data_IF_230264641053
#
_entry.id   IF_230264641053
#
_cell.length_a   1.000
_cell.length_b   1.000
_cell.length_c   1.000
_cell.angle_alpha   90.00
_cell.angle_beta   90.00
_cell.angle_gamma   90.00
#
_symmetry.space_group_name_H-M   'P 1'
#
loop_
_entity.id
_entity.type
_entity.pdbx_description
1 polymer ?
#
# COMPACT_ATOMS: atom_id res chain seq x y z
N UNK A 1 6.86 22.08 -9.11
CA UNK A 1 6.92 21.32 -9.65
C UNK A 1 5.19 20.81 -9.82
N UNK A 2 4.61 20.63 -10.76
CA UNK A 2 3.18 20.16 -11.47
C UNK A 2 3.58 18.41 -11.54
N UNK A 3 2.56 17.85 -11.20
CA UNK A 3 2.50 16.32 -11.63
C UNK A 3 1.36 16.03 -11.55
N UNK A 4 0.93 15.33 -13.06
CA UNK A 4 -0.25 14.44 -13.24
C UNK A 4 -0.26 13.49 -12.62
N UNK A 5 -1.03 12.68 -11.74
CA UNK A 5 -1.43 11.41 -11.31
C UNK A 5 -2.38 10.56 -11.87
N UNK A 6 -2.17 9.31 -12.89
CA UNK A 6 -2.90 8.61 -13.57
C UNK A 6 -3.18 7.36 -13.11
N UNK A 7 -4.42 6.95 -12.24
CA UNK A 7 -5.26 5.86 -11.93
C UNK A 7 -6.41 5.20 -12.68
N UNK A 8 -6.42 4.38 -13.16
CA UNK A 8 -7.63 3.29 -13.69
C UNK A 8 -8.65 2.40 -12.68
N UNK A 9 -7.98 2.37 -11.40
CA UNK A 9 -8.71 1.72 -10.15
C UNK A 9 -10.52 1.89 -10.45
N UNK A 10 -10.91 0.51 -10.17
CA UNK A 10 -12.55 1.31 -10.46
C UNK A 10 -12.79 0.83 -8.34
N UNK A 11 -12.27 0.79 -7.79
CA UNK A 11 -12.35 0.36 -6.55
C UNK A 11 -11.39 0.82 -5.64
N UNK A 12 -12.09 1.16 -4.17
CA UNK A 12 -10.59 1.82 -3.22
C UNK A 12 -10.06 0.65 -2.70
N UNK A 13 -8.78 0.42 -2.75
CA UNK A 13 -7.59 -0.78 -2.69
C UNK A 13 -6.63 0.19 -2.00
N UNK A 14 -6.15 -0.84 -1.56
CA UNK A 14 -4.42 0.05 -1.03
C UNK A 14 -3.75 1.12 -1.83
N UNK A 15 -3.48 0.61 -3.14
CA UNK A 15 -2.95 1.25 -4.01
C UNK A 15 -3.61 2.63 -3.83
N UNK A 16 -5.09 3.12 -4.29
CA UNK A 16 -6.06 4.17 -4.27
C UNK A 16 -5.70 4.83 -3.06
N UNK A 17 -5.53 4.40 -2.16
CA UNK A 17 -5.49 4.62 -0.75
C UNK A 17 -4.05 5.57 -0.57
N UNK A 18 -3.21 4.67 -1.49
CA UNK A 18 -1.79 5.48 -1.43
C UNK A 18 -1.84 6.74 -2.35
N UNK A 19 -2.51 6.60 -3.36
CA UNK A 19 -2.34 7.71 -4.34
C UNK A 19 -3.34 8.95 -4.07
N UNK A 20 -4.18 8.70 -2.91
CA UNK A 20 -4.80 9.84 -2.15
C UNK A 20 -3.88 10.28 -1.04
N UNK A 21 -3.13 9.63 -0.24
CA UNK A 21 -1.92 9.88 0.80
C UNK A 21 -0.95 10.96 0.12
N UNK A 22 -0.58 10.21 -0.80
CA UNK A 22 0.33 10.87 -1.87
C UNK A 22 0.18 12.52 -1.93
N UNK A 23 -1.04 12.49 -2.64
CA UNK A 23 -1.52 14.04 -3.55
C UNK A 23 -1.68 14.94 -2.18
N UNK A 24 -2.73 14.19 -1.15
CA UNK A 24 -2.70 15.29 -0.23
C UNK A 24 -1.04 15.46 0.65
N UNK A 25 -0.55 15.00 1.20
CA UNK A 25 1.31 15.51 1.42
C UNK A 25 1.54 15.78 0.53
N UNK A 26 1.95 16.03 -0.67
CA UNK A 26 1.96 16.65 -1.95
C UNK A 26 1.65 18.14 -1.98
N UNK A 27 0.18 18.23 -1.79
CA UNK A 27 -0.32 19.43 -1.55
C UNK A 27 0.53 19.96 -0.40
N UNK A 28 0.26 19.71 0.93
CA UNK A 28 1.20 20.02 2.10
C UNK A 28 2.97 20.74 1.84
N UNK A 29 3.21 20.23 0.96
CA UNK A 29 4.82 20.22 0.52
C UNK A 29 4.83 21.63 -0.72
N UNK A 30 3.52 22.17 -1.31
CA UNK A 30 3.60 23.02 -1.67
C UNK A 30 3.66 22.49 -3.57
N UNK A 31 3.88 21.27 -3.74
CA UNK A 31 3.38 20.33 -5.22
C UNK A 31 1.69 20.50 -6.00
N UNK A 32 2.20 21.60 -6.99
CA UNK A 32 0.78 21.09 -7.66
C UNK A 32 0.42 19.72 -8.45
N UNK A 33 -0.61 19.17 -8.07
CA UNK A 33 -1.02 17.80 -8.37
C UNK A 33 -2.21 17.73 -9.18
N UNK A 34 -2.49 17.30 -9.78
CA UNK A 34 -3.99 16.49 -10.33
C UNK A 34 -4.42 15.37 -10.61
N UNK A 35 -5.13 14.28 -10.24
CA UNK A 35 -5.15 13.24 -11.04
C UNK A 35 -6.52 13.22 -11.49
N UNK A 36 -5.85 11.97 -12.73
CA UNK A 36 -6.96 11.87 -13.59
C UNK A 36 -7.24 10.22 -13.08
N UNK A 37 -8.68 9.89 -13.06
CA UNK A 37 -9.37 8.34 -12.36
C UNK A 37 -10.47 8.28 -12.60
N UNK A 38 -11.21 7.49 -13.21
CA UNK A 38 -12.54 6.59 -13.38
C UNK A 38 -13.66 7.19 -13.49
N UNK A 39 -14.29 7.74 -13.89
CA UNK A 39 -15.05 9.19 -13.37
C UNK A 39 -16.26 8.75 -12.02
N UNK A 40 -16.40 7.48 -11.77
CA UNK A 40 -17.26 6.90 -11.15
C UNK A 40 -16.66 6.34 -10.04
N UNK A 41 -15.36 6.21 -10.19
CA UNK A 41 -13.83 5.57 -9.04
C UNK A 41 -14.43 6.11 -7.72
N UNK A 42 -14.43 5.21 -6.60
CA UNK A 42 -14.39 5.80 -5.07
C UNK A 42 -12.99 6.82 -5.02
N UNK A 43 -11.88 6.63 -5.95
CA UNK A 43 -11.01 7.49 -5.70
C UNK A 43 -11.16 8.87 -6.03
N UNK A 44 -12.10 9.03 -7.15
CA UNK A 44 -12.33 10.15 -7.74
C UNK A 44 -12.95 10.77 -6.82
N UNK A 45 -14.06 10.38 -6.57
CA UNK A 45 -15.29 10.77 -5.31
C UNK A 45 -14.27 11.75 -3.89
N UNK A 46 -13.76 10.46 -3.48
CA UNK A 46 -12.90 10.96 -2.46
C UNK A 46 -11.58 12.69 -2.80
N UNK A 47 -11.14 12.31 -3.69
CA UNK A 47 -10.04 13.46 -3.81
C UNK A 47 -10.86 14.93 -4.46
N UNK A 48 -11.89 15.12 -4.62
CA UNK A 48 -13.26 16.02 -5.10
C UNK A 48 -13.38 16.02 -3.46
N UNK A 49 -13.69 15.15 -2.42
CA UNK A 49 -14.07 15.96 -1.48
C UNK A 49 -13.39 16.59 -0.48
N UNK A 50 -12.22 15.37 -0.75
CA UNK A 50 -10.77 16.32 -0.10
C UNK A 50 -10.36 18.02 -0.81
N UNK A 51 -10.80 17.91 -2.01
CA UNK A 51 -10.78 19.63 -2.35
C UNK A 51 -9.30 19.11 -3.32
N UNK A 52 -8.92 18.16 -3.67
CA UNK A 52 -7.93 17.88 -4.14
C UNK A 52 -8.14 17.98 -6.17
N UNK A 53 -7.25 18.57 -6.97
CA UNK A 53 -7.75 18.69 -8.21
C UNK A 53 -7.62 17.41 -8.61
N UNK A 54 -8.60 16.97 -9.42
CA UNK A 54 -9.33 15.98 -9.57
C UNK A 54 -10.70 15.77 -10.73
N UNK A 55 -9.96 15.09 -12.11
CA UNK A 55 -10.81 14.91 -13.11
C UNK A 55 -11.45 13.37 -14.12
N UNK A 56 -12.14 13.13 -14.40
CA UNK A 56 -12.71 11.89 -15.19
C UNK A 56 -11.25 11.56 -15.88
N UNK A 57 -10.67 10.39 -16.02
CA UNK A 57 -9.88 9.74 -16.40
C UNK A 57 -10.80 9.83 -18.35
N UNK A 58 -9.37 10.25 -19.60
CA UNK A 58 -10.01 9.71 -20.86
C UNK A 58 -8.39 10.20 -21.52
N UNK A 59 -8.49 9.89 -22.77
CA UNK A 59 -6.95 9.86 -23.55
C UNK A 59 -6.61 11.14 -23.67
N UNK A 60 -7.47 11.61 -24.40
CA UNK A 60 -7.72 12.97 -24.52
C UNK A 60 -7.16 13.76 -23.36
N UNK A 61 -7.75 13.48 -21.78
CA UNK A 61 -7.20 14.62 -20.85
C UNK A 61 -5.99 14.26 -20.60
N UNK A 62 -5.39 13.15 -21.01
CA UNK A 62 -4.03 12.61 -20.44
C UNK A 62 -3.30 13.37 -20.80
N UNK A 63 -3.72 12.99 -22.66
CA UNK A 63 -2.79 14.20 -23.50
C UNK A 63 -2.82 15.81 -23.57
N UNK A 64 -4.15 16.32 -23.27
CA UNK A 64 -3.87 17.94 -22.83
C UNK A 64 -2.97 18.20 -21.57
N UNK A 65 -3.57 17.47 -20.40
CA UNK A 65 -3.13 17.79 -19.08
C UNK A 65 -1.04 16.94 -18.95
N UNK A 66 -1.21 16.40 -19.50
CA UNK A 66 0.67 16.01 -19.52
C UNK A 66 1.14 17.13 -19.77
N UNK A 67 0.69 17.74 -20.94
CA UNK A 67 1.87 18.76 -21.60
C UNK A 67 1.95 20.04 -20.54
N UNK A 68 0.91 20.13 -19.40
CA UNK A 68 0.79 21.42 -18.10
C UNK A 68 1.64 21.31 -17.18
N UNK A 69 2.07 19.68 -17.43
CA UNK A 69 2.85 19.12 -16.44
C UNK A 69 4.11 18.77 -16.30
N UNK A 70 4.63 18.86 -15.53
CA UNK A 70 5.97 18.75 -15.79
C UNK A 70 6.69 17.53 -15.46
N UNK A 71 5.65 16.70 -14.68
CA UNK A 71 5.82 14.65 -14.90
C UNK A 71 4.40 14.66 -14.90
N UNK A 72 4.72 13.06 -15.09
CA UNK A 72 3.09 11.98 -15.40
C UNK A 72 3.58 11.06 -14.65
N UNK A 73 2.58 10.67 -13.69
CA UNK A 73 2.72 9.08 -12.36
C UNK A 73 2.07 8.55 -12.63
N UNK A 74 1.93 7.71 -13.16
CA UNK A 74 1.10 6.39 -13.27
C UNK A 74 0.93 5.31 -12.28
N UNK A 75 -0.09 5.14 -11.21
CA UNK A 75 -0.19 4.12 -10.27
C UNK A 75 -0.12 2.55 -10.67
N UNK A 76 -0.77 2.11 -11.50
CA UNK A 76 -1.20 1.26 -11.97
C UNK A 76 -1.12 0.67 -13.24
N UNK A 77 -0.98 -0.75 -13.97
CA UNK A 77 -0.37 -0.95 -15.38
C UNK A 77 -1.21 -0.62 -16.31
N UNK A 78 -2.32 -0.08 -16.00
CA UNK A 78 -3.65 0.22 -17.45
C UNK A 78 -2.77 1.62 -17.27
N UNK A 79 -2.93 2.66 -16.22
CA UNK A 79 -2.63 3.94 -16.28
C UNK A 79 -1.53 4.38 -17.08
N UNK A 80 -0.42 3.12 -16.64
CA UNK A 80 1.28 3.33 -17.35
C UNK A 80 0.69 3.03 -18.22
N UNK A 81 -0.01 2.36 -19.41
CA UNK A 81 -0.30 2.25 -20.48
C UNK A 81 -0.62 3.10 -21.49
N UNK A 82 -1.71 4.05 -20.52
CA UNK A 82 -2.38 5.62 -21.30
C UNK A 82 -1.29 6.38 -21.48
N UNK A 83 -0.34 6.71 -20.42
CA UNK A 83 0.42 7.58 -19.97
C UNK A 83 1.75 7.04 -21.00
N UNK A 84 2.15 6.21 -21.75
CA UNK A 84 2.81 5.54 -22.71
C UNK A 84 2.03 6.01 -24.40
N UNK A 85 0.67 6.08 -24.44
CA UNK A 85 0.33 6.33 -25.85
C UNK A 85 -0.17 7.76 -25.84
N UNK A 86 -0.48 8.67 -24.50
CA UNK A 86 -1.18 9.68 -24.91
C UNK A 86 0.05 10.88 -23.66
N UNK A 87 0.83 10.66 -23.68
CA UNK A 87 1.97 11.40 -22.89
C UNK A 87 3.29 11.81 -23.63
N UNK A 88 4.29 12.38 -24.00
CA UNK A 88 5.56 12.66 -24.10
C UNK A 88 6.41 12.83 -23.24
N UNK A 89 5.80 13.56 -22.20
CA UNK A 89 6.41 14.42 -20.86
C UNK A 89 7.16 12.83 -19.87
N UNK A 90 7.88 13.33 -18.83
CA UNK A 90 8.60 12.73 -18.00
C UNK A 90 8.08 11.56 -17.27
N UNK A 91 7.65 10.33 -16.88
CA UNK A 91 7.06 9.01 -16.87
C UNK A 91 7.96 9.09 -15.25
N UNK A 92 6.73 8.68 -14.52
CA UNK A 92 7.11 7.96 -13.24
C UNK A 92 5.94 6.69 -13.34
N UNK A 93 6.42 5.75 -12.77
CA UNK A 93 5.43 4.53 -12.72
C UNK A 93 5.49 3.59 -11.30
N UNK A 94 4.55 3.56 -10.84
CA UNK A 94 4.54 3.08 -9.03
C UNK A 94 4.12 1.33 -9.41
N UNK A 95 4.50 0.81 -8.81
CA UNK A 95 4.16 -0.53 -8.86
C UNK A 95 4.58 -1.34 -7.54
N UNK A 96 3.17 -1.62 -7.32
CA UNK A 96 2.12 -2.48 -5.80
C UNK A 96 2.16 -3.20 -5.66
N UNK A 97 2.14 -4.73 -7.23
CA UNK A 97 2.01 -5.41 -7.00
C UNK A 97 3.13 -6.98 -7.17
N UNK A 98 2.98 -7.80 -6.79
CA UNK A 98 3.96 -8.67 -7.06
C UNK A 98 4.25 -9.78 -8.05
N UNK A 99 3.43 -9.51 -9.01
CA UNK A 99 3.18 -10.00 -10.08
C UNK A 99 4.45 -9.80 -10.95
N UNK A 100 5.01 -11.20 -11.92
CA UNK A 100 5.60 -10.90 -12.99
C UNK A 100 5.19 -10.03 -14.30
N UNK A 101 6.21 -9.62 -14.46
CA UNK A 101 6.01 -8.50 -15.86
C UNK A 101 6.04 -9.41 -16.83
N UNK A 102 4.65 -9.17 -17.60
CA UNK A 102 4.25 -10.01 -18.73
C UNK A 102 4.86 -8.78 -20.31
N UNK A 103 5.20 -7.84 -19.86
CA UNK A 103 5.07 -6.82 -21.41
C UNK A 103 6.91 -6.37 -20.91
N UNK A 104 8.05 -6.71 -21.62
CA UNK A 104 9.49 -6.10 -21.52
C UNK A 104 9.06 -4.71 -22.24
N UNK A 105 8.41 -4.17 -23.01
CA UNK A 105 8.98 -3.04 -24.05
C UNK A 105 8.61 -2.07 -23.70
N UNK A 106 7.11 -2.59 -22.52
CA UNK A 106 6.71 -1.64 -21.77
C UNK A 106 7.46 -0.84 -20.98
N UNK A 107 8.10 -1.66 -19.95
CA UNK A 107 8.82 -1.19 -18.70
C UNK A 107 10.16 -0.57 -19.45
N UNK A 108 10.77 -0.35 -20.57
CA UNK A 108 11.98 0.11 -20.89
C UNK A 108 11.80 1.38 -21.32
N UNK A 109 10.54 2.29 -20.80
CA UNK A 109 10.05 3.83 -21.31
C UNK A 109 9.83 4.28 -20.53
N UNK A 110 9.80 4.08 -18.82
CA UNK A 110 9.43 5.23 -18.05
C UNK A 110 10.85 5.74 -17.52
N UNK A 111 11.03 6.69 -17.33
CA UNK A 111 12.27 7.59 -16.56
C UNK A 111 12.54 7.02 -15.25
N UNK A 112 11.57 6.69 -14.20
CA UNK A 112 11.89 5.61 -13.01
C UNK A 112 10.82 4.83 -12.66
N UNK A 113 10.99 3.75 -11.76
CA UNK A 113 9.85 2.84 -11.54
C UNK A 113 10.24 2.89 -9.47
N UNK A 114 9.05 3.03 -9.07
CA UNK A 114 8.52 3.03 -7.80
C UNK A 114 8.36 1.95 -7.30
N UNK A 115 9.39 0.97 -7.01
CA UNK A 115 8.88 -0.23 -6.23
C UNK A 115 8.47 -0.18 -5.28
N UNK A 116 7.81 -0.66 -4.70
CA UNK A 116 6.38 -0.18 -3.12
C UNK A 116 7.76 -1.32 -2.00
N UNK A 117 8.54 -2.02 -2.21
CA UNK A 117 9.16 -2.74 -1.52
C UNK A 117 10.48 -3.43 -2.28
N UNK A 118 11.50 -3.90 -1.67
CA UNK A 118 12.61 -4.66 -2.37
C UNK A 118 12.50 -5.70 -2.87
N UNK A 119 11.53 -6.45 -2.43
CA UNK A 119 10.81 -7.47 -3.18
C UNK A 119 10.17 -7.07 -4.68
N UNK A 120 9.23 -6.03 -4.27
CA UNK A 120 8.82 -5.40 -5.99
C UNK A 120 9.89 -5.23 -6.78
N UNK A 121 10.67 -4.86 -6.15
CA UNK A 121 12.01 -4.02 -7.12
C UNK A 121 12.95 -5.73 -7.74
N UNK A 122 13.25 -6.72 -6.93
CA UNK A 122 13.63 -7.96 -7.42
C UNK A 122 12.64 -8.01 -8.49
N UNK A 123 11.17 -8.15 -8.35
CA UNK A 123 10.23 -8.42 -9.21
C UNK A 123 10.38 -7.71 -10.72
N UNK A 124 10.70 -6.31 -10.62
CA UNK A 124 10.83 -5.49 -11.63
C UNK A 124 12.64 -6.07 -12.15
N UNK A 125 13.12 -6.16 -11.46
CA UNK A 125 14.30 -6.42 -12.05
C UNK A 125 14.87 -7.63 -12.89
N UNK A 126 14.14 -8.82 -12.50
CA UNK A 126 14.00 -10.30 -13.09
C UNK A 126 12.56 -9.94 -13.99
N UNK A 127 12.02 -9.05 -14.38
CA UNK A 127 11.91 -8.51 -15.61
C UNK A 127 11.81 -7.97 -16.50
N UNK A 128 13.45 -7.98 -16.20
CA UNK A 128 14.91 -6.94 -17.06
C UNK A 128 14.73 -5.53 -17.58
N UNK A 129 13.84 -4.66 -16.21
CA UNK A 129 14.02 -3.77 -15.68
C UNK A 129 15.26 -3.34 -15.02
N UNK A 130 16.14 -2.15 -15.59
CA UNK A 130 17.47 -1.67 -15.01
C UNK A 130 17.47 -1.50 -13.74
N UNK A 131 18.25 -1.59 -12.84
CA UNK A 131 18.52 -1.23 -11.11
C UNK A 131 18.03 0.04 -11.32
N UNK A 132 18.88 1.12 -12.02
CA UNK A 132 18.73 2.39 -11.87
C UNK A 132 17.90 2.88 -12.18
N UNK A 133 16.80 2.22 -12.79
CA UNK A 133 15.27 2.58 -13.23
C UNK A 133 14.80 2.55 -12.22
N UNK A 134 15.23 2.09 -11.23
CA UNK A 134 14.38 1.77 -9.90
C UNK A 134 14.41 2.02 -8.50
N UNK A 135 14.08 2.99 -7.97
CA UNK A 135 13.92 3.10 -6.75
C UNK A 135 12.53 2.80 -5.81
N UNK A 136 13.07 2.46 -4.36
CA UNK A 136 12.41 1.23 -3.44
C UNK A 136 11.59 2.69 -3.09
N UNK A 137 10.61 3.10 -2.86
CA UNK A 137 9.20 3.77 -2.31
C UNK A 137 8.43 2.84 -1.52
N UNK A 138 8.17 3.02 -0.44
CA UNK A 138 7.46 2.67 0.63
C UNK A 138 6.19 2.62 0.71
N UNK A 139 5.18 2.34 0.80
CA UNK A 139 4.00 2.78 0.92
C UNK A 139 4.26 3.58 2.83
N UNK A 140 2.94 4.99 2.52
CA UNK A 140 3.25 5.61 4.04
C UNK A 140 2.08 5.65 4.57
N UNK A 141 1.81 5.47 5.66
CA UNK A 141 0.31 5.87 6.42
C UNK A 141 0.24 6.97 7.41
N UNK A 142 -1.22 7.12 7.67
CA UNK A 142 -1.32 7.95 9.30
C UNK A 142 -0.91 7.88 10.33
N UNK A 143 -0.26 8.12 11.26
CA UNK A 143 -0.37 7.60 12.22
C UNK A 143 -1.66 7.86 13.65
N UNK A 144 -2.29 6.57 13.43
CA UNK A 144 -3.34 6.69 14.25
C UNK A 144 -3.26 7.16 15.85
N UNK A 145 -4.71 7.29 16.33
CA UNK A 145 -4.70 6.67 17.89
C UNK A 145 -4.08 5.68 18.30
N UNK A 146 -3.60 5.10 19.64
CA UNK A 146 -3.45 3.78 19.62
C UNK A 146 -4.48 3.33 20.28
N UNK A 147 -4.57 2.07 19.53
CA UNK A 147 -5.84 1.23 20.01
C UNK A 147 -5.84 0.61 21.52
N UNK A 148 -7.47 0.55 21.90
CA UNK A 148 -7.35 0.22 23.37
C UNK A 148 -9.10 -1.09 23.33
N UNK A 149 -9.18 -1.74 22.56
CA UNK A 149 -10.07 -2.48 22.35
C UNK A 149 -9.11 -3.91 22.54
N UNK A 150 -10.47 -4.96 22.45
CA UNK A 150 -10.42 -6.22 22.53
C UNK A 150 -10.57 -7.54 21.08
N UNK A 151 -10.99 -6.64 19.80
CA UNK A 151 -11.53 -7.61 19.17
C UNK A 151 -9.98 -7.89 18.30
N UNK A 152 -10.02 -9.21 17.99
CA UNK A 152 -9.18 -10.05 16.72
C UNK A 152 -9.77 -9.54 15.47
N UNK A 153 -8.94 -8.88 14.69
CA UNK A 153 -9.72 -8.24 13.34
C UNK A 153 -8.98 -9.14 12.45
N UNK A 154 -9.74 -9.46 11.37
CA UNK A 154 -9.38 -9.73 10.19
C UNK A 154 -10.18 -8.82 9.18
N UNK A 155 -9.08 -8.86 7.40
CA UNK A 155 -10.21 -8.22 6.47
C UNK A 155 -11.16 -8.90 5.77
N UNK A 156 -12.47 -8.80 5.40
CA UNK A 156 -13.59 -9.24 5.25
C UNK A 156 -13.14 -9.86 4.03
N UNK A 157 -13.68 -10.64 3.63
CA UNK A 157 -13.25 -11.46 2.00
C UNK A 157 -14.63 -10.18 0.99
N UNK A 158 -13.45 -10.39 -0.14
CA UNK A 158 -13.59 -9.35 -1.01
C UNK A 158 -13.50 -10.01 -2.34
N UNK A 159 -13.63 -11.44 -2.66
CA UNK A 159 -13.31 -11.99 -3.52
C UNK A 159 -12.38 -12.70 -4.12
N UNK A 160 -11.10 -11.92 -3.51
CA UNK A 160 -9.81 -11.93 -3.65
C UNK A 160 -9.25 -13.22 -3.51
N UNK A 161 -8.89 -14.02 -4.41
CA UNK A 161 -7.99 -15.53 -4.28
C UNK A 161 -6.57 -15.43 -3.22
N UNK A 162 -6.19 -14.42 -3.46
CA UNK A 162 -5.02 -14.04 -3.24
C UNK A 162 -5.12 -13.28 -1.63
N UNK A 163 -5.86 -13.76 -1.14
CA UNK A 163 -6.37 -13.02 0.03
C UNK A 163 -6.72 -14.28 1.17
N UNK A 164 -6.17 -14.27 2.45
CA UNK A 164 -6.42 -15.43 3.23
C UNK A 164 -7.65 -15.41 4.03
N UNK A 165 -9.04 -15.07 3.39
CA UNK A 165 -9.93 -15.00 4.22
C UNK A 165 -10.49 -16.09 5.25
N UNK A 166 -10.63 -17.27 4.09
CA UNK A 166 -10.87 -18.84 4.50
C UNK A 166 -9.89 -18.77 5.32
N UNK A 167 -8.38 -18.99 5.22
CA UNK A 167 -7.44 -19.28 6.06
C UNK A 167 -7.34 -18.51 7.79
N UNK A 168 -8.10 -17.74 7.65
CA UNK A 168 -8.09 -16.67 8.66
C UNK A 168 -9.94 -17.15 9.54
N UNK A 169 -10.40 -17.69 8.90
CA UNK A 169 -11.41 -17.99 9.72
C UNK A 169 -11.18 -19.42 10.24
N UNK A 170 -10.44 -20.52 9.66
CA UNK A 170 -9.99 -21.86 9.55
C UNK A 170 -9.08 -21.29 11.37
N UNK A 171 -8.44 -20.83 11.27
CA UNK A 171 -6.93 -20.50 12.35
C UNK A 171 -7.83 -19.89 13.49
N UNK A 172 -8.95 -19.36 13.61
CA UNK A 172 -9.80 -18.37 14.65
C UNK A 172 -10.76 -19.16 15.16
N UNK A 173 -11.55 -20.33 13.87
CA UNK A 173 -12.18 -21.89 14.78
C UNK A 173 -10.97 -22.24 15.82
N UNK A 174 -9.87 -22.73 15.35
CA UNK A 174 -8.89 -23.63 15.98
C UNK A 174 -7.77 -23.44 17.25
N UNK A 175 -8.25 -21.71 16.95
CA UNK A 175 -7.56 -20.91 18.54
C UNK A 175 -9.56 -20.68 18.94
N UNK A 176 -10.46 -21.70 18.92
CA UNK A 176 -11.32 -20.88 19.88
C UNK A 176 -11.49 -19.13 19.92
N UNK A 177 -11.41 -18.47 19.05
CA UNK A 177 -11.85 -17.15 19.09
C UNK A 177 -12.80 -16.34 18.03
N UNK A 178 -13.41 -15.57 18.36
CA UNK A 178 -14.08 -14.83 17.82
C UNK A 178 -13.34 -14.04 17.10
N UNK A 179 -13.31 -14.36 15.49
CA UNK A 179 -12.81 -13.24 14.77
C UNK A 179 -13.45 -11.98 14.12
N UNK A 180 -13.31 -10.59 14.13
CA UNK A 180 -14.20 -10.12 13.42
C UNK A 180 -13.71 -9.28 12.29
N UNK A 181 -14.97 -9.35 10.97
CA UNK A 181 -14.46 -9.09 9.89
C UNK A 181 -14.66 -7.84 9.93
N UNK A 182 -13.47 -7.29 9.43
CA UNK A 182 -13.39 -5.54 8.73
C UNK A 182 -13.35 -5.28 7.37
N UNK A 183 -14.22 -4.01 6.82
CA UNK A 183 -14.56 -3.47 5.83
C UNK A 183 -14.05 -1.81 5.76
N UNK A 184 -13.89 -1.33 7.16
CA UNK A 184 -13.64 0.19 7.47
C UNK A 184 -12.38 -0.41 8.55
N UNK A 185 -11.21 -0.46 7.98
CA UNK A 185 -9.93 -1.01 9.07
C UNK A 185 -9.45 0.26 9.78
N UNK A 186 -9.40 1.32 9.23
CA UNK A 186 -9.19 2.51 9.82
C UNK A 186 -9.99 2.85 10.89
N UNK A 187 -11.73 2.55 10.97
CA UNK A 187 -12.47 3.02 11.84
C UNK A 187 -12.22 1.78 13.16
N UNK A 188 -12.40 0.84 12.52
CA UNK A 188 -12.50 -0.64 13.41
C UNK A 188 -11.10 -1.19 14.48
N UNK A 189 -9.54 -0.62 14.16
CA UNK A 189 -8.77 -0.50 14.68
C UNK A 189 -8.38 0.04 15.66
N UNK A 190 -9.38 1.07 15.68
CA UNK A 190 -9.27 1.68 17.50
C UNK A 190 -10.05 0.60 18.44
N UNK A 191 -10.82 -0.44 18.22
CA UNK A 191 -11.19 -1.53 19.17
C UNK A 191 -10.46 -2.83 18.88
N UNK A 192 -9.60 -3.02 17.94
CA UNK A 192 -8.86 -3.94 17.84
C UNK A 192 -7.36 -4.81 18.64
N UNK A 193 -7.63 -5.63 18.81
CA UNK A 193 -6.46 -5.88 20.64
C UNK A 193 -5.16 -6.88 19.54
N UNK A 194 -5.88 -7.27 18.41
CA UNK A 194 -5.17 -8.37 17.20
C UNK A 194 -5.32 -7.97 15.99
N UNK A 195 -4.62 -7.42 15.15
CA UNK A 195 -4.40 -7.70 13.57
C UNK A 195 -4.13 -9.23 12.81
N UNK A 196 -4.76 -9.50 11.81
CA UNK A 196 -4.79 -10.74 11.38
C UNK A 196 -4.74 -10.46 9.91
N UNK A 197 -3.69 -10.84 9.74
CA UNK A 197 -2.98 -10.46 7.95
C UNK A 197 -2.76 -11.61 7.27
N UNK A 198 -3.29 -12.31 6.14
CA UNK A 198 -3.17 -13.25 5.86
C UNK A 198 -3.55 -13.02 4.11
N UNK A 199 -2.51 -14.00 3.11
CA UNK A 199 -2.21 -13.30 1.59
C UNK A 199 -1.02 -14.56 1.34
N UNK A 200 -1.26 -14.67 0.02
CA UNK A 200 -0.71 -15.60 -0.71
C UNK A 200 0.20 -14.79 -1.70
N UNK A 201 0.18 -13.25 -2.12
CA UNK A 201 0.49 -12.41 -2.80
C UNK A 201 0.51 -11.17 -2.38
N UNK A 202 1.68 -10.33 -1.81
CA UNK A 202 1.94 -8.98 -1.12
C UNK A 202 2.50 -8.28 -1.75
N UNK A 203 2.54 -7.26 -2.17
CA UNK A 203 3.40 -6.32 -2.48
C UNK A 203 4.82 -5.86 -1.29
N UNK A 204 3.92 -5.04 -0.30
CA UNK A 204 4.32 -4.51 1.00
C UNK A 204 3.29 -4.75 2.17
N UNK A 205 2.11 -4.82 1.87
CA UNK A 205 0.95 -4.72 3.24
C UNK A 205 0.51 -3.53 4.03
N UNK A 206 -0.06 -2.49 3.11
CA UNK A 206 -0.22 -1.12 3.63
C UNK A 206 -1.66 -1.19 4.49
N UNK A 207 -2.61 -2.41 4.70
CA UNK A 207 -3.52 -2.79 5.71
C UNK A 207 -2.65 -3.34 7.16
N UNK A 208 -1.13 -3.84 7.03
CA UNK A 208 -0.82 -3.94 8.57
C UNK A 208 -0.06 -3.05 8.49
N UNK A 209 0.51 -1.83 7.91
CA UNK A 209 1.51 -0.78 8.46
C UNK A 209 0.46 0.06 8.71
N UNK A 210 -1.05 -0.02 8.60
CA UNK A 210 -1.91 0.74 9.38
C UNK A 210 -2.14 0.05 10.81
N UNK A 211 -2.85 -1.23 10.88
CA UNK A 211 -2.68 -2.05 12.04
C UNK A 211 -1.36 -1.51 13.18
N UNK A 212 -0.30 -1.71 12.37
CA UNK A 212 1.07 -0.92 13.14
C UNK A 212 0.93 0.63 13.64
N UNK A 213 0.60 1.25 13.13
CA UNK A 213 0.30 2.53 13.17
C UNK A 213 -0.54 2.80 14.56
N UNK A 214 -1.64 2.11 14.71
CA UNK A 214 -2.41 2.41 15.67
C UNK A 214 -2.08 1.25 16.77
N UNK A 215 -0.75 0.87 16.92
CA UNK A 215 -0.28 0.39 18.12
C UNK A 215 -1.03 -1.35 17.83
N UNK A 216 -1.54 -2.16 17.20
CA UNK A 216 -2.24 -2.94 16.99
C UNK A 216 -1.16 -4.43 16.57
N UNK A 217 -0.72 -5.16 17.43
CA UNK A 217 0.47 -6.30 17.54
C UNK A 217 -0.66 -6.87 16.20
N UNK A 218 0.61 -7.87 14.98
CA UNK A 218 0.74 -8.20 14.04
C UNK A 218 0.85 -9.42 14.08
N UNK A 219 -0.37 -10.51 13.15
CA UNK A 219 -0.24 -12.07 12.95
C UNK A 219 -0.14 -12.14 11.58
N UNK A 220 0.83 -11.94 10.79
CA UNK A 220 0.97 -12.31 9.09
C UNK A 220 1.34 -12.85 8.65
N UNK A 221 0.97 -13.56 7.49
CA UNK A 221 1.87 -14.42 6.16
C UNK A 221 3.47 -14.15 6.35
N UNK A 222 4.49 -14.91 6.33
CA UNK A 222 5.58 -14.45 5.82
C UNK A 222 5.93 -14.66 3.89
N UNK A 223 5.05 -13.49 3.47
CA UNK A 223 5.11 -13.81 1.95
C UNK A 223 5.35 -12.03 1.82
N UNK A 224 5.90 -12.04 0.26
CA UNK A 224 6.29 -11.03 -0.67
C UNK A 224 7.09 -10.53 0.50
N UNK A 225 6.69 -8.42 0.59
CA UNK A 225 7.22 -7.78 1.25
C UNK A 225 7.02 -7.37 2.34
N UNK A 226 6.12 -7.94 3.17
CA UNK A 226 5.61 -8.03 4.42
C UNK A 226 6.62 -8.49 5.33
N UNK A 227 7.94 -9.49 5.34
CA UNK A 227 9.25 -9.73 6.13
C UNK A 227 9.92 -7.78 5.99
N UNK A 228 9.78 -7.06 5.31
CA UNK A 228 10.32 -5.57 4.80
C UNK A 228 9.91 -4.84 5.95
N UNK A 229 8.45 -4.72 6.48
CA UNK A 229 7.65 -4.28 7.37
C UNK A 229 7.43 -4.65 8.83
N UNK A 230 7.22 -6.18 9.03
CA UNK A 230 7.01 -7.03 10.28
C UNK A 230 8.83 -7.70 10.72
N UNK A 231 9.46 -7.27 11.61
CA UNK A 231 10.94 -8.18 12.33
C UNK A 231 10.02 -9.19 12.75
N UNK A 232 10.29 -10.32 12.32
CA UNK A 232 9.75 -11.62 13.55
C UNK A 232 9.54 -11.76 15.06
N UNK A 233 8.98 -11.60 15.81
CA UNK A 233 8.97 -11.70 17.74
C UNK A 233 9.68 -10.25 17.70
N UNK A 234 9.76 -9.09 17.34
CA UNK A 234 10.11 -7.74 17.73
C UNK A 234 9.10 -7.08 17.26
N UNK A 235 8.67 -6.52 16.09
CA UNK A 235 7.45 -5.53 16.38
C UNK A 235 6.29 -6.25 15.32
N UNK A 236 5.97 -7.57 15.35
CA UNK A 236 4.94 -8.52 15.05
C UNK A 236 5.07 -9.87 14.57
N UNK A 237 4.08 -11.28 14.44
CA UNK A 237 4.58 -11.95 14.40
C UNK A 237 4.50 -12.61 12.61
N UNK A 238 5.41 -13.24 11.96
CA UNK A 238 5.54 -13.61 11.04
C UNK A 238 4.84 -15.40 10.51
N UNK A 239 4.04 -15.60 10.27
CA UNK A 239 3.73 -16.91 9.79
C UNK A 239 3.28 -17.98 8.64
N UNK A 240 3.39 -19.17 8.81
CA UNK A 240 3.37 -20.01 7.74
C UNK A 240 2.14 -19.72 7.28
N UNK A 241 1.60 -19.83 6.06
CA UNK A 241 0.21 -20.16 5.87
C UNK A 241 -0.60 -21.58 6.11
N UNK A 242 -0.66 -21.97 6.97
CA UNK A 242 -1.55 -22.95 7.52
C UNK A 242 -2.10 -22.62 8.92
N UNK A 243 -3.87 -22.65 9.11
CA UNK A 243 -4.42 -22.70 10.15
C UNK A 243 -3.82 -22.55 11.90
N UNK A 244 -3.29 -24.19 11.53
CA UNK A 244 -2.42 -24.09 12.93
C UNK A 244 -1.10 -23.40 13.18
N UNK A 245 -0.04 -22.46 12.41
CA UNK A 245 0.57 -21.84 12.45
C UNK A 245 -0.09 -20.61 12.80
N UNK A 246 -1.35 -20.16 12.27
CA UNK A 246 -1.91 -18.67 12.28
C UNK A 246 -2.29 -18.73 13.81
N UNK A 247 -3.12 -19.97 13.82
CA UNK A 247 -4.03 -20.01 15.42
C UNK A 247 -2.60 -19.90 16.49
N UNK A 248 -1.95 -20.86 16.66
CA UNK A 248 -0.59 -20.41 17.42
C UNK A 248 -0.30 -18.64 17.37
N UNK A 249 0.33 -18.27 16.40
CA UNK A 249 0.34 -17.19 16.15
C UNK A 249 -0.63 -15.94 17.47
N UNK A 250 -1.64 -16.62 17.02
CA UNK A 250 -3.05 -15.74 17.74
C UNK A 250 -3.50 -15.83 19.09
N UNK A 251 -2.94 -16.88 19.38
CA UNK A 251 -2.65 -17.94 20.94
C UNK A 251 -1.89 -17.03 21.40
N UNK A 252 -0.49 -17.20 20.98
CA UNK A 252 0.46 -16.35 21.83
C UNK A 252 0.49 -15.00 22.17
N UNK A 253 -0.70 -14.43 21.21
CA UNK A 253 -0.72 -12.59 21.81
C UNK A 253 -1.84 -12.70 22.36
N UNK A 254 -3.12 -13.90 22.19
CA UNK A 254 -4.22 -13.59 23.13
C UNK A 254 -3.37 -13.81 24.67
N UNK A 255 -2.60 -14.94 25.09
CA UNK A 255 -2.28 -15.18 26.17
C UNK A 255 -1.33 -14.78 26.65
N UNK A 256 -0.67 -13.91 26.29
CA UNK A 256 0.65 -12.97 26.84
C UNK A 256 -0.18 -11.38 26.33
N UNK A 257 -0.98 -10.87 27.36
CA UNK A 257 -0.87 -9.35 27.11
C UNK A 257 0.44 -8.67 27.20
N UNK A 258 1.11 -8.98 27.98
CA UNK A 258 2.64 -8.35 27.74
C UNK A 258 3.39 -8.36 26.28
N UNK A 259 3.25 -9.35 25.88
CA UNK A 259 3.75 -9.63 24.64
C UNK A 259 3.21 -9.36 23.21
N UNK A 260 2.01 -8.96 23.34
CA UNK A 260 0.95 -7.86 22.84
C UNK A 260 1.44 -6.70 22.78
N UNK A 261 1.63 -6.22 23.80
CA UNK A 261 1.47 -4.70 23.83
C UNK A 261 2.92 -4.13 23.82
N UNK A 262 4.06 -4.72 23.59
CA UNK A 262 5.97 -5.05 23.49
C UNK A 262 5.57 -5.13 21.98
N UNK A 263 5.07 -5.88 21.19
CA UNK A 263 4.97 -5.88 19.73
C UNK A 263 4.08 -4.79 19.09
N UNK A 264 2.54 -4.69 19.53
CA UNK A 264 2.15 -3.01 19.29
C UNK A 264 3.07 -2.01 19.69
N UNK A 265 3.68 -1.67 20.22
CA UNK A 265 4.38 -0.48 20.47
C UNK A 265 5.30 -0.49 19.51
N UNK A 266 6.44 -1.41 19.47
CA UNK A 266 7.57 -1.46 18.77
C UNK A 266 6.83 -1.50 17.57
N UNK A 267 5.80 -1.74 16.88
CA UNK A 267 5.23 -1.72 15.33
C UNK A 267 4.93 -0.29 15.53
N UNK A 268 4.56 -0.07 16.23
CA UNK A 268 3.86 1.41 16.09
C UNK A 268 5.04 2.75 15.96
N UNK A 269 6.03 2.08 16.65
CA UNK A 269 7.82 2.95 16.72
C UNK A 269 8.16 2.80 15.00
N UNK A 270 8.00 1.76 14.54
CA UNK A 270 8.67 1.13 13.43
C UNK A 270 7.81 2.12 12.49
N UNK A 271 6.43 1.94 12.30
CA UNK A 271 5.78 3.02 11.26
C UNK A 271 6.26 4.63 11.62
N UNK A 272 6.24 4.97 12.53
CA UNK A 272 6.70 6.52 12.91
C UNK A 272 8.20 6.71 12.47
N UNK A 273 8.93 5.92 12.72
CA UNK A 273 10.23 6.16 11.92
C UNK A 273 10.52 5.74 10.31
N UNK A 274 9.76 5.07 9.86
CA UNK A 274 10.05 4.79 8.58
C UNK A 274 8.84 4.72 7.37
N UNK A 275 7.47 4.86 8.00
CA UNK A 275 6.48 3.87 6.65
C UNK A 275 5.23 5.15 7.17
N UNK A 276 5.29 6.86 7.88
CA UNK A 276 4.23 7.41 7.88
C UNK A 276 4.68 7.95 6.48
N UNK A 277 3.16 8.64 6.02
CA UNK A 277 2.87 9.86 4.97
C UNK A 277 4.18 10.18 4.24
N UNK A 278 4.66 11.42 5.42
CA UNK A 278 5.87 12.06 5.18
C UNK A 278 6.90 11.53 4.69
N UNK A 279 7.47 10.21 5.06
CA UNK A 279 8.49 9.87 4.33
C UNK A 279 8.27 8.90 3.31
N UNK A 280 6.82 8.72 2.89
CA UNK A 280 6.40 8.15 1.22
C UNK A 280 6.87 9.44 0.32
N UNK A 281 6.44 10.73 1.09
CA UNK A 281 5.82 11.73 -0.25
C UNK A 281 7.27 12.30 -0.47
N UNK A 282 8.08 12.43 1.17
CA UNK A 282 9.78 13.35 0.95
C UNK A 282 10.34 12.11 -0.34
N UNK A 283 10.59 10.90 -0.06
CA UNK A 283 11.05 9.65 -0.73
C UNK A 283 10.69 9.73 -2.47
N UNK A 284 9.42 10.14 -2.55
CA UNK A 284 8.67 10.17 -4.35
C UNK A 284 9.19 11.36 -4.57
N UNK A 285 9.26 13.00 -4.08
CA UNK A 285 9.76 13.85 -3.97
C UNK A 285 11.00 14.14 -4.61
N UNK A 286 12.02 13.46 -3.77
CA UNK A 286 13.27 12.90 -4.58
C UNK A 286 13.50 12.51 -6.06
N UNK A 287 12.81 11.28 -6.15
CA UNK A 287 12.80 10.98 -7.41
C UNK A 287 12.19 11.86 -7.74
N UNK A 288 10.96 12.57 -8.33
CA UNK A 288 10.79 13.22 -9.30
C UNK A 288 11.70 14.32 -9.40
N UNK A 289 12.67 14.94 -8.42
CA UNK A 289 13.65 16.03 -8.93
C UNK A 289 14.66 15.23 -9.75
N UNK A 290 15.00 14.05 -9.30
CA UNK A 290 16.18 13.26 -10.37
C UNK A 290 15.39 12.66 -11.67
N UNK A 291 14.41 12.75 -11.87
CA UNK A 291 14.02 13.06 -13.16
C UNK A 291 13.59 13.42 -14.01
N UNK A 292 13.45 14.95 -13.26
CA UNK A 292 13.42 16.39 -14.09
C UNK A 292 14.63 17.21 -13.94
N UNK A 293 15.70 16.71 -13.30
CA UNK A 293 17.10 17.05 -13.68
C UNK A 293 17.54 16.83 -14.78
#
# INVERSE_FOLDING_TARGET
MRILHLDSGNEMRGGQWQVLRLMTGLRREGVLSTLLAPAASPLLQKALKEQLPAEPLGLLRVSTLARRNDLVHAHDARSHTLALLASRSPLVVSRRVAFPIRSRWKYRSAGRYLAVSRFVKSVLEAGGVPEEKIAVVYDGVPLLAPAQGTAVLALADNGDSQKGAHLAAEAAHLAHIPLQWTRDLENDLKQAAIFVYLTYSEGLGSAVLLAMSAGVPVVASRIGGLPEIIFDGGNGLLVDNSAAAVAEGIGKLRDSPALAARLGEAARLTVQQRFTTEHMVHRTMEVYREVLS
#
